data_IF_810292355861
#
_entry.id   IF_810292355861
#
_cell.length_a   1.000
_cell.length_b   1.000
_cell.length_c   1.000
_cell.angle_alpha   90.00
_cell.angle_beta   90.00
_cell.angle_gamma   90.00
#
_symmetry.space_group_name_H-M   'P 1'
#
loop_
_entity.id
_entity.type
_entity.pdbx_description
1 polymer ?
#
# COMPACT_ATOMS: atom_id res chain seq x y z
N UNK A 1 7.87 0.77 36.08
CA UNK A 1 6.85 1.58 34.52
C UNK A 1 7.84 1.97 33.50
N UNK A 2 8.32 1.27 32.70
CA UNK A 2 9.18 1.91 31.51
C UNK A 2 8.74 3.16 31.22
N UNK A 3 8.75 4.19 31.10
CA UNK A 3 8.35 5.25 30.41
C UNK A 3 8.44 4.86 28.82
N UNK A 4 8.36 4.75 28.21
CA UNK A 4 8.25 4.17 26.66
C UNK A 4 8.99 5.73 25.92
N UNK A 5 10.44 5.05 25.31
CA UNK A 5 11.23 6.31 24.65
C UNK A 5 10.08 6.94 23.18
N UNK A 6 8.83 6.15 22.90
CA UNK A 6 8.20 6.59 21.94
C UNK A 6 7.20 7.44 22.94
N UNK A 7 7.71 9.11 22.06
CA UNK A 7 7.10 10.17 22.42
C UNK A 7 6.01 10.20 20.60
N UNK A 8 4.73 10.82 21.27
CA UNK A 8 4.07 11.23 19.94
C UNK A 8 4.61 11.96 18.95
N UNK A 9 5.59 12.80 19.24
CA UNK A 9 5.92 13.50 18.25
C UNK A 9 7.18 13.04 17.70
N UNK A 10 7.54 12.29 17.83
CA UNK A 10 8.52 10.89 16.98
C UNK A 10 7.51 9.72 16.38
N UNK A 11 6.13 9.52 16.84
CA UNK A 11 5.83 8.67 15.75
C UNK A 11 5.50 9.72 14.74
N UNK A 12 4.57 10.71 15.06
CA UNK A 12 4.09 11.70 13.94
C UNK A 12 5.60 11.72 12.84
N UNK A 13 6.79 12.36 13.60
CA UNK A 13 7.86 12.50 12.56
C UNK A 13 8.19 11.10 11.72
N UNK A 14 8.24 10.13 11.85
CA UNK A 14 8.14 9.04 11.67
C UNK A 14 6.82 8.41 10.44
N UNK A 15 5.34 9.10 11.06
CA UNK A 15 4.22 8.91 9.90
C UNK A 15 4.86 10.08 8.58
N UNK A 16 5.16 11.39 9.44
CA UNK A 16 5.40 12.03 7.91
C UNK A 16 6.00 11.82 6.68
N UNK A 17 7.81 11.11 7.55
CA UNK A 17 8.30 10.83 6.41
C UNK A 17 7.97 9.46 5.22
N UNK A 18 7.16 8.52 5.72
CA UNK A 18 6.28 7.69 5.30
C UNK A 18 5.60 7.98 4.25
N UNK A 19 4.69 9.25 4.76
CA UNK A 19 3.49 9.76 4.04
C UNK A 19 4.36 10.67 2.94
N UNK A 20 5.83 11.13 2.89
CA UNK A 20 6.08 11.95 2.09
C UNK A 20 6.98 10.60 1.00
N UNK A 21 7.68 9.93 1.51
CA UNK A 21 8.72 8.76 0.79
C UNK A 21 7.74 7.73 1.07
N UNK A 22 7.17 6.81 0.95
CA UNK A 22 6.99 5.60 0.97
C UNK A 22 7.47 4.69 0.75
N UNK A 23 8.78 4.43 -0.24
CA UNK A 23 9.58 3.58 -0.10
C UNK A 23 11.37 4.29 0.80
N UNK A 24 10.64 4.80 1.94
CA UNK A 24 11.63 5.38 2.99
C UNK A 24 12.11 3.85 3.66
N UNK A 25 13.45 3.31 3.41
CA UNK A 25 13.43 2.11 4.69
C UNK A 25 13.14 2.41 5.75
N UNK A 26 13.04 1.80 6.79
CA UNK A 26 13.51 2.00 7.82
C UNK A 26 14.43 2.28 8.11
N UNK A 27 15.42 1.63 7.81
CA UNK A 27 16.79 2.06 8.04
C UNK A 27 17.40 3.65 7.98
N UNK A 28 16.61 4.40 6.89
CA UNK A 28 16.79 5.54 6.71
C UNK A 28 15.82 6.39 7.65
N UNK A 29 15.08 6.10 8.38
CA UNK A 29 14.14 6.08 9.41
C UNK A 29 14.69 6.09 10.76
N UNK A 30 15.04 5.07 10.97
CA UNK A 30 16.42 5.39 12.11
C UNK A 30 17.32 6.26 11.68
N UNK A 31 17.91 6.43 11.53
CA UNK A 31 19.20 7.17 10.79
C UNK A 31 18.68 8.93 11.42
N UNK A 32 17.67 8.95 10.58
CA UNK A 32 17.01 10.52 10.42
C UNK A 32 16.36 10.18 12.32
N UNK A 33 15.88 9.69 12.73
CA UNK A 33 15.25 10.12 14.32
C UNK A 33 16.18 9.52 15.02
N UNK A 34 17.47 9.26 14.72
CA UNK A 34 18.66 8.57 15.93
C UNK A 34 18.16 7.59 16.82
N UNK A 35 16.82 6.90 16.00
CA UNK A 35 16.32 5.52 16.76
C UNK A 35 16.88 4.29 16.72
N UNK A 36 16.62 3.45 17.20
CA UNK A 36 17.08 2.09 17.12
C UNK A 36 16.20 1.29 16.09
N UNK A 37 16.79 0.40 15.18
CA UNK A 37 15.98 -0.11 13.82
C UNK A 37 14.41 -1.14 14.70
N UNK A 38 14.52 -1.35 15.93
CA UNK A 38 13.60 -2.22 16.82
C UNK A 38 12.56 -1.53 16.76
N UNK A 39 12.89 -0.38 17.36
CA UNK A 39 11.74 0.67 17.89
C UNK A 39 11.10 1.48 16.68
N UNK A 40 12.00 1.43 15.32
CA UNK A 40 11.42 1.96 14.47
C UNK A 40 10.29 0.86 13.76
N UNK A 41 10.61 -0.61 14.47
CA UNK A 41 9.15 -1.40 13.37
C UNK A 41 8.56 -1.12 14.71
N UNK A 42 8.63 -1.40 16.04
CA UNK A 42 7.69 -1.25 16.83
C UNK A 42 6.64 -0.35 15.98
N UNK A 43 7.23 0.92 16.39
CA UNK A 43 6.12 2.13 15.93
C UNK A 43 5.51 1.94 14.74
N UNK A 44 5.76 1.83 13.90
CA UNK A 44 5.45 1.18 12.36
C UNK A 44 4.08 0.13 12.42
N UNK A 45 4.49 -1.04 13.09
CA UNK A 45 3.59 -2.20 13.46
C UNK A 45 2.41 -2.28 14.36
N UNK A 46 3.10 -1.65 15.74
CA UNK A 46 1.59 -1.47 16.56
C UNK A 46 1.66 0.40 16.96
N UNK A 47 2.42 1.36 16.92
CA UNK A 47 1.36 2.36 17.20
C UNK A 47 0.85 2.90 15.82
N UNK A 48 1.51 2.71 14.68
CA UNK A 48 0.63 3.52 13.29
C UNK A 48 -0.11 2.97 13.15
N UNK A 49 0.04 1.08 12.85
CA UNK A 49 -0.56 -0.18 12.83
C UNK A 49 -0.92 -0.04 10.56
N UNK A 50 0.56 0.33 10.13
CA UNK A 50 0.64 0.79 9.40
C UNK A 50 0.28 -0.49 8.45
N UNK A 51 -1.29 -0.50 7.42
CA UNK A 51 -0.83 -1.43 6.78
C UNK A 51 -0.86 -0.90 5.21
N UNK A 52 0.09 -1.63 4.50
CA UNK A 52 -0.03 -1.86 2.90
C UNK A 52 -0.86 -0.75 2.48
N UNK A 53 -0.97 0.88 2.07
CA UNK A 53 -1.97 1.09 1.73
C UNK A 53 -1.86 1.69 0.05
N UNK A 54 -1.42 0.54 -0.55
CA UNK A 54 -0.46 0.45 -2.21
C UNK A 54 -1.67 0.97 -2.97
N UNK A 55 -3.08 0.35 -2.78
CA UNK A 55 -4.00 0.55 -3.67
C UNK A 55 -4.68 1.52 -3.37
N UNK A 56 -4.70 2.36 -2.37
CA UNK A 56 -5.43 3.88 -2.08
C UNK A 56 -4.06 4.71 -2.44
N UNK A 57 -3.13 4.84 -2.83
CA UNK A 57 -2.26 5.75 -3.84
C UNK A 57 -2.31 4.78 -5.05
N UNK A 58 -2.20 3.97 -5.54
CA UNK A 58 -2.68 3.84 -6.89
C UNK A 58 -3.93 4.25 -7.54
N UNK A 59 -4.98 4.55 -6.81
CA UNK A 59 -6.40 4.86 -6.90
C UNK A 59 -6.01 6.70 -7.12
N UNK A 60 -5.57 7.24 -5.98
CA UNK A 60 -5.57 8.45 -6.53
C UNK A 60 -4.67 8.71 -7.02
N UNK A 61 -3.19 8.47 -7.65
CA UNK A 61 -2.48 8.22 -8.87
C UNK A 61 -3.16 8.07 -10.30
N UNK A 62 -4.25 7.39 -10.29
CA UNK A 62 -5.01 6.94 -11.34
C UNK A 62 -5.81 8.02 -11.69
N UNK A 63 -6.40 8.76 -10.33
CA UNK A 63 -7.18 9.75 -10.38
C UNK A 63 -6.75 11.32 -11.22
N UNK A 64 -5.56 11.71 -10.30
CA UNK A 64 -4.87 12.41 -11.09
C UNK A 64 -4.30 12.26 -12.48
N UNK A 65 -3.43 11.19 -12.57
CA UNK A 65 -3.38 11.00 -14.21
C UNK A 65 -4.48 10.74 -15.58
N UNK A 66 -5.46 10.12 -14.74
CA UNK A 66 -6.62 10.21 -15.93
C UNK A 66 -7.95 10.63 -15.28
N UNK A 67 -8.47 11.18 -14.94
CA UNK A 67 -9.66 11.68 -14.58
C UNK A 67 -11.16 11.59 -14.98
N UNK A 68 -10.84 11.17 -16.78
CA UNK A 68 -11.35 10.48 -17.48
C UNK A 68 -11.98 8.99 -16.95
N UNK A 69 -10.75 8.33 -16.47
CA UNK A 69 -11.00 7.00 -16.49
C UNK A 69 -11.47 7.05 -15.01
N UNK A 70 -11.19 7.87 -14.04
CA UNK A 70 -11.45 7.81 -12.14
C UNK A 70 -12.80 8.04 -12.44
N UNK A 71 -13.56 9.19 -13.20
CA UNK A 71 -15.19 9.11 -13.49
C UNK A 71 -16.04 8.09 -14.11
N UNK A 72 -15.43 6.78 -14.53
CA UNK A 72 -16.23 5.84 -14.85
C UNK A 72 -15.46 4.66 -14.29
N UNK A 73 -15.54 3.50 -14.50
CA UNK A 73 -15.68 2.41 -14.00
C UNK A 73 -14.33 2.02 -13.60
N UNK A 74 -13.41 1.91 -12.94
CA UNK A 74 -11.88 1.59 -12.85
C UNK A 74 -11.75 0.09 -12.65
N UNK A 75 -11.06 -0.84 -13.95
CA UNK A 75 -11.81 -2.05 -14.43
C UNK A 75 -10.18 -2.53 -13.96
N UNK A 76 -9.69 -3.86 -13.25
CA UNK A 76 -8.65 -4.05 -12.85
C UNK A 76 -8.19 -5.61 -13.30
N UNK A 77 -7.56 -5.53 -14.74
CA UNK A 77 -7.34 -6.72 -15.49
C UNK A 77 -5.84 -7.12 -14.65
N UNK A 78 -5.68 -8.32 -13.94
CA UNK A 78 -4.83 -8.85 -12.98
C UNK A 78 -4.94 -10.38 -13.69
N UNK A 79 -3.70 -11.22 -13.39
CA UNK A 79 -3.90 -12.68 -13.19
C UNK A 79 -4.51 -13.25 -12.22
N UNK A 80 -5.55 -14.23 -12.77
CA UNK A 80 -6.17 -14.70 -11.48
C UNK A 80 -5.84 -15.54 -10.96
N UNK A 81 -4.58 -16.60 -11.84
CA UNK A 81 -3.89 -17.72 -11.18
C UNK A 81 -3.25 -17.91 -10.00
N UNK A 82 -3.00 -16.69 -9.48
CA UNK A 82 -2.46 -17.03 -7.67
C UNK A 82 -3.93 -16.80 -6.93
N UNK A 83 -3.88 -17.73 -5.78
CA UNK A 83 -4.67 -17.49 -4.70
C UNK A 83 -4.36 -16.09 -3.93
N UNK A 84 -3.54 -15.46 -3.59
CA UNK A 84 -3.38 -14.00 -3.26
C UNK A 84 -3.79 -13.18 -3.63
N UNK A 85 -4.80 -13.18 -5.41
CA UNK A 85 -5.26 -12.37 -5.58
C UNK A 85 -6.95 -12.85 -5.56
N UNK A 86 -7.04 -13.74 -5.70
CA UNK A 86 -8.40 -13.88 -4.88
C UNK A 86 -8.74 -13.67 -3.75
N UNK A 87 -7.90 -14.15 -2.56
CA UNK A 87 -7.98 -13.99 -1.13
C UNK A 87 -8.92 -12.82 -1.00
N UNK A 88 -9.91 -12.46 0.14
CA UNK A 88 -10.87 -11.67 0.59
C UNK A 88 -9.89 -10.45 1.72
N UNK A 89 -8.51 -10.65 1.89
CA UNK A 89 -7.56 -9.74 1.74
C UNK A 89 -7.23 -8.85 0.57
N UNK A 90 -7.82 -9.12 -0.65
CA UNK A 90 -7.47 -8.54 -1.76
C UNK A 90 -8.77 -7.87 -2.69
N UNK A 91 -9.39 -8.92 -2.20
CA UNK A 91 -10.50 -8.13 -2.58
C UNK A 91 -11.65 -7.62 -2.41
N UNK A 92 -11.46 -7.23 -1.17
CA UNK A 92 -12.12 -6.17 -0.21
C UNK A 92 -11.77 -5.16 -0.44
N UNK A 93 -10.48 -4.65 -0.09
CA UNK A 93 -10.09 -3.54 -0.36
C UNK A 93 -10.36 -2.65 -1.91
N UNK A 94 -10.26 -3.56 -2.65
CA UNK A 94 -10.64 -3.66 -4.20
C UNK A 94 -12.12 -2.72 -4.32
N UNK A 95 -13.17 -3.33 -3.73
CA UNK A 95 -14.09 -3.67 -3.72
C UNK A 95 -14.45 -2.41 -2.75
N UNK A 96 -14.05 -1.73 -1.66
CA UNK A 96 -14.06 -0.55 -0.93
C UNK A 96 -13.34 0.53 -2.06
N UNK A 97 -12.65 0.43 -2.94
CA UNK A 97 -11.86 1.63 -3.86
C UNK A 97 -12.99 1.50 -5.23
N UNK A 98 -13.67 0.83 -5.16
CA UNK A 98 -14.71 0.96 -6.46
C UNK A 98 -13.90 0.38 -7.47
N UNK A 99 -12.56 -0.62 -7.22
CA UNK A 99 -11.89 -1.21 -8.45
C UNK A 99 -13.02 -2.24 -8.64
N UNK A 100 -13.29 -3.00 -9.80
CA UNK A 100 -13.68 -4.23 -10.25
C UNK A 100 -12.78 -4.69 -10.88
N UNK A 101 -12.54 -5.90 -10.97
CA UNK A 101 -11.68 -7.12 -10.91
C UNK A 101 -12.67 -7.79 -12.16
N UNK A 102 -12.13 -7.77 -13.61
CA UNK A 102 -12.22 -8.69 -14.96
C UNK A 102 -12.10 -9.39 -14.49
N UNK A 103 -13.10 -10.50 -14.76
CA UNK A 103 -12.99 -11.95 -14.86
C UNK A 103 -12.38 -12.54 -16.29
N UNK A 104 -10.88 -13.08 -15.62
CA UNK A 104 -10.13 -13.52 -16.43
C UNK A 104 -9.66 -14.90 -16.47
N UNK A 105 -9.17 -16.03 -17.75
CA UNK A 105 -9.16 -17.11 -17.20
C UNK A 105 -7.75 -17.56 -17.06
N UNK A 106 -7.28 -18.69 -16.41
CA UNK A 106 -6.34 -18.61 -15.57
C UNK A 106 -5.39 -19.25 -16.89
N UNK A 107 -4.25 -18.40 -16.58
CA UNK A 107 -3.07 -18.77 -17.74
C UNK A 107 -2.84 -18.64 -19.09
N UNK A 108 -3.83 -17.33 -19.14
CA UNK A 108 -3.71 -16.72 -20.69
C UNK A 108 -2.66 -15.48 -20.76
N UNK A 109 -1.04 -15.72 -21.24
CA UNK A 109 -0.42 -14.96 -21.15
C UNK A 109 -0.37 -14.31 -22.98
N UNK A 110 -1.18 -15.26 -24.10
CA UNK A 110 -1.49 -14.44 -24.78
C UNK A 110 -2.38 -13.74 -25.43
N UNK A 111 -3.24 -13.05 -24.00
CA UNK A 111 -4.67 -12.60 -23.77
C UNK A 111 -3.77 -10.99 -22.99
N UNK A 112 -2.80 -11.00 -22.12
CA UNK A 112 -2.54 -10.00 -21.86
C UNK A 112 -1.68 -8.92 -22.53
N UNK A 113 -2.11 -7.69 -22.43
CA UNK A 113 -0.99 -6.83 -23.32
C UNK A 113 0.15 -6.20 -22.67
N UNK A 114 0.15 -6.85 -21.35
CA UNK A 114 1.72 -6.56 -20.29
C UNK A 114 2.70 -7.70 -20.38
N UNK A 115 2.36 -8.64 -20.80
CA UNK A 115 3.61 -9.90 -20.89
C UNK A 115 4.51 -10.07 -22.44
N UNK A 116 4.18 -8.86 -23.40
CA UNK A 116 5.09 -8.50 -24.54
C UNK A 116 5.74 -7.19 -24.87
#
# INVERSE_FOLDING_TARGET
MLKSCVNEQIIASIKRGIDEDPHISVRELSDTNVLLYGTVHTIITEHLRLKKNVLSRVKSAINEQQPKVSNSRTLLLHDNVAGPHKAKATTQPLRELGIQVLPHPTYSPNLAPCDF
#
